data_IF_120080608108
#
_entry.id   IF_120080608108
#
_cell.length_a   1.000
_cell.length_b   1.000
_cell.length_c   1.000
_cell.angle_alpha   90.00
_cell.angle_beta   90.00
_cell.angle_gamma   90.00
#
_symmetry.space_group_name_H-M   'P 1'
#
loop_
_entity.id
_entity.type
_entity.pdbx_description
1 polymer ?
#
# COMPACT_ATOMS: atom_id res chain seq x y z
N UNK A 1 32.47 -59.10 -15.29
CA UNK A 1 32.87 -57.87 -15.79
C UNK A 1 31.53 -56.99 -15.59
N UNK A 2 31.97 -56.35 -14.63
CA UNK A 2 30.77 -55.24 -13.92
C UNK A 2 30.72 -54.56 -15.08
N UNK A 3 29.68 -53.65 -15.40
CA UNK A 3 29.42 -52.73 -16.52
C UNK A 3 28.25 -51.93 -15.35
N UNK A 4 28.71 -50.55 -14.91
CA UNK A 4 27.93 -49.60 -13.71
C UNK A 4 27.11 -48.62 -15.05
N UNK A 5 26.14 -48.89 -15.05
CA UNK A 5 24.75 -47.60 -15.64
C UNK A 5 25.07 -46.72 -14.77
N UNK A 6 25.61 -45.62 -14.85
CA UNK A 6 25.52 -44.32 -14.56
C UNK A 6 24.22 -43.74 -15.46
N UNK A 7 23.32 -43.88 -14.58
CA UNK A 7 21.88 -42.97 -15.01
C UNK A 7 22.47 -41.35 -14.79
N UNK A 8 23.02 -41.05 -15.73
CA UNK A 8 22.92 -39.71 -15.85
C UNK A 8 21.54 -38.58 -16.19
N UNK A 9 20.50 -38.04 -15.34
CA UNK A 9 19.80 -37.81 -15.84
C UNK A 9 19.77 -36.49 -16.20
N UNK A 10 20.33 -36.22 -17.50
CA UNK A 10 20.62 -35.27 -18.58
C UNK A 10 18.92 -34.50 -18.42
N UNK A 11 18.98 -33.61 -17.58
CA UNK A 11 17.83 -32.47 -17.92
C UNK A 11 17.88 -31.37 -19.27
N UNK A 12 17.07 -31.88 -20.20
CA UNK A 12 17.39 -31.33 -21.27
C UNK A 12 16.20 -30.57 -21.13
N UNK A 13 17.03 -29.32 -21.07
CA UNK A 13 16.20 -27.56 -21.04
C UNK A 13 15.40 -27.91 -22.41
N UNK A 14 14.21 -28.37 -23.13
CA UNK A 14 13.44 -28.32 -24.91
C UNK A 14 13.13 -26.97 -24.02
N UNK A 15 13.96 -25.64 -25.26
CA UNK A 15 13.59 -24.74 -25.32
C UNK A 15 11.96 -24.51 -25.86
N UNK A 16 11.08 -24.48 -25.02
CA UNK A 16 9.65 -24.08 -25.44
C UNK A 16 8.98 -23.41 -25.00
N UNK A 17 9.34 -22.12 -24.97
CA UNK A 17 8.53 -20.74 -25.26
C UNK A 17 9.08 -19.75 -26.31
N UNK A 18 8.11 -19.41 -27.27
CA UNK A 18 8.47 -18.30 -28.48
C UNK A 18 8.40 -17.36 -27.85
N UNK A 19 8.71 -16.68 -26.61
CA UNK A 19 8.52 -15.69 -25.69
C UNK A 19 9.75 -15.12 -25.20
N UNK A 20 10.05 -14.18 -25.65
CA UNK A 20 11.49 -13.47 -25.12
C UNK A 20 11.88 -13.19 -24.18
N UNK A 21 12.14 -13.14 -23.06
CA UNK A 21 11.93 -12.98 -21.81
C UNK A 21 12.64 -11.86 -21.95
N UNK A 22 12.84 -10.21 -20.97
CA UNK A 22 13.12 -9.12 -20.90
C UNK A 22 14.20 -9.16 -19.72
N UNK A 23 15.50 -8.64 -20.01
CA UNK A 23 16.29 -8.67 -18.66
C UNK A 23 17.80 -7.43 -19.01
N UNK A 24 17.77 -7.25 -17.87
CA UNK A 24 18.99 -6.44 -17.76
C UNK A 24 20.12 -6.83 -17.01
N UNK A 25 21.28 -6.57 -17.75
CA UNK A 25 22.76 -7.07 -17.66
C UNK A 25 23.43 -6.65 -16.39
N UNK A 26 24.08 -6.93 -16.05
CA UNK A 26 25.17 -6.34 -14.55
C UNK A 26 24.36 -5.47 -13.55
N UNK A 27 23.15 -6.63 -12.93
CA UNK A 27 21.92 -5.41 -12.33
C UNK A 27 21.59 -6.73 -11.32
N UNK A 28 21.02 -6.20 -10.07
CA UNK A 28 19.87 -7.18 -9.05
C UNK A 28 18.86 -6.11 -8.94
N UNK A 29 17.98 -6.87 -8.75
CA UNK A 29 16.66 -6.19 -7.61
C UNK A 29 17.38 -6.85 -6.35
N UNK A 30 17.16 -5.38 -5.42
CA UNK A 30 17.19 -5.48 -4.11
C UNK A 30 16.19 -5.20 -3.26
N UNK A 31 14.89 -5.95 -2.91
CA UNK A 31 14.19 -5.82 -1.57
C UNK A 31 14.63 -4.96 -0.81
N UNK A 32 13.96 -4.32 -0.24
CA UNK A 32 14.52 -3.20 1.19
C UNK A 32 13.53 -4.53 2.27
N UNK A 33 13.03 -5.41 1.98
CA UNK A 33 12.76 -6.98 2.94
C UNK A 33 12.47 -7.84 2.00
N UNK A 34 13.35 -9.18 2.85
CA UNK A 34 13.52 -10.26 2.33
C UNK A 34 12.26 -11.07 2.11
N UNK A 35 11.28 -10.59 2.33
CA UNK A 35 9.92 -11.70 3.01
C UNK A 35 9.28 -12.35 2.21
N UNK A 36 9.77 -12.26 0.42
CA UNK A 36 9.05 -13.10 -0.78
C UNK A 36 10.12 -13.99 -1.63
N UNK A 37 11.44 -13.76 -1.37
CA UNK A 37 12.60 -14.39 -1.93
C UNK A 37 12.82 -16.21 -1.63
N UNK A 38 12.79 -16.28 -2.91
CA UNK A 38 13.33 -17.94 -2.53
C UNK A 38 14.91 -18.32 -3.13
N UNK A 39 15.54 -18.21 -2.42
CA UNK A 39 17.25 -18.60 -2.84
C UNK A 39 17.64 -19.72 -3.24
N UNK A 40 17.84 -20.19 -4.30
CA UNK A 40 18.52 -21.03 -4.52
C UNK A 40 19.89 -21.00 -4.95
N UNK A 41 21.11 -21.98 -4.64
CA UNK A 41 22.60 -22.38 -4.87
C UNK A 41 23.06 -23.10 -5.38
N UNK A 42 24.31 -23.15 -5.84
CA UNK A 42 25.00 -24.03 -7.21
C UNK A 42 23.89 -24.31 -8.20
N UNK A 43 23.49 -23.37 -8.52
CA UNK A 43 22.98 -23.65 -10.13
C UNK A 43 23.30 -22.05 -11.41
N UNK A 44 23.85 -22.52 -12.32
CA UNK A 44 23.55 -21.64 -13.15
C UNK A 44 22.89 -20.51 -13.58
N UNK A 45 22.69 -19.48 -13.99
CA UNK A 45 21.44 -18.70 -14.47
C UNK A 45 20.55 -19.51 -15.59
N UNK A 46 21.07 -20.22 -16.61
CA UNK A 46 20.44 -20.77 -17.44
C UNK A 46 19.59 -22.07 -16.61
N UNK A 47 20.05 -22.86 -15.75
CA UNK A 47 18.95 -23.87 -14.77
C UNK A 47 18.29 -22.95 -14.20
N UNK A 48 18.52 -21.95 -13.48
CA UNK A 48 17.54 -21.12 -12.77
C UNK A 48 16.26 -20.71 -13.73
N UNK A 49 16.64 -20.34 -14.87
CA UNK A 49 15.62 -19.96 -16.26
C UNK A 49 14.47 -21.32 -16.14
N UNK A 50 15.15 -22.28 -16.33
CA UNK A 50 14.56 -23.72 -16.53
C UNK A 50 13.20 -24.42 -15.46
N UNK A 51 14.05 -23.70 -14.19
CA UNK A 51 12.76 -23.76 -12.63
C UNK A 51 11.56 -23.48 -13.20
N UNK A 52 11.44 -21.90 -14.18
CA UNK A 52 10.18 -20.93 -14.16
C UNK A 52 9.26 -21.78 -14.60
N UNK A 53 9.16 -22.54 -15.53
CA UNK A 53 8.19 -23.19 -16.51
C UNK A 53 6.48 -23.98 -15.91
N UNK A 54 6.82 -23.77 -14.39
CA UNK A 54 5.43 -24.45 -13.54
C UNK A 54 5.65 -23.52 -12.54
N UNK A 55 6.28 -21.98 -12.27
CA UNK A 55 6.15 -21.26 -10.97
C UNK A 55 5.58 -20.01 -11.40
N UNK A 56 5.16 -19.38 -10.09
CA UNK A 56 4.37 -18.14 -9.62
C UNK A 56 5.79 -16.71 -10.19
N UNK A 57 6.88 -16.90 -10.05
CA UNK A 57 7.80 -16.22 -10.09
C UNK A 57 7.71 -14.93 -10.94
N UNK A 58 7.80 -13.66 -10.40
CA UNK A 58 8.04 -12.72 -11.43
C UNK A 58 9.37 -12.11 -11.79
N UNK A 59 10.05 -12.25 -10.65
CA UNK A 59 11.16 -11.71 -11.05
C UNK A 59 12.14 -13.05 -11.12
N UNK A 60 13.55 -12.87 -11.17
CA UNK A 60 14.41 -13.78 -11.15
C UNK A 60 16.54 -12.74 -11.12
N UNK A 61 16.92 -13.01 -9.93
CA UNK A 61 18.14 -12.06 -9.93
C UNK A 61 19.68 -13.55 -10.07
N UNK A 62 19.89 -13.85 -11.50
CA UNK A 62 21.12 -14.78 -11.21
C UNK A 62 22.60 -14.09 -10.55
N UNK A 63 23.16 -14.16 -9.95
CA UNK A 63 24.22 -13.59 -9.54
C UNK A 63 25.60 -14.73 -9.44
N UNK A 64 26.62 -13.82 -9.83
CA UNK A 64 27.74 -14.54 -10.16
C UNK A 64 27.95 -15.75 -9.98
N UNK A 65 28.36 -15.80 -7.99
CA UNK A 65 28.66 -16.75 -7.41
C UNK A 65 27.08 -18.44 -7.93
N UNK A 66 26.96 -18.43 -8.59
CA UNK A 66 25.73 -19.78 -8.96
C UNK A 66 24.82 -19.80 -7.75
N UNK A 67 23.97 -18.57 -7.74
CA UNK A 67 23.20 -18.08 -6.84
C UNK A 67 22.14 -17.29 -7.60
N UNK A 68 20.82 -18.16 -7.41
CA UNK A 68 19.53 -17.64 -7.82
C UNK A 68 18.53 -16.99 -6.96
N UNK A 69 18.33 -15.70 -6.93
CA UNK A 69 17.11 -15.36 -6.22
C UNK A 69 15.57 -14.99 -6.51
N UNK A 70 14.48 -15.64 -6.45
CA UNK A 70 12.98 -15.63 -7.32
C UNK A 70 12.52 -14.81 -6.63
N UNK A 71 11.32 -13.98 -7.18
CA UNK A 71 10.82 -13.18 -6.81
C UNK A 71 9.25 -13.28 -6.71
N UNK A 72 8.58 -14.03 -5.91
CA UNK A 72 6.68 -14.28 -6.25
C UNK A 72 6.27 -12.52 -6.77
N UNK A 73 6.73 -11.67 -6.02
CA UNK A 73 6.35 -9.77 -5.82
C UNK A 73 7.48 -9.15 -6.01
N UNK A 74 6.98 -7.67 -6.33
CA UNK A 74 7.76 -6.65 -5.71
C UNK A 74 7.54 -6.20 -4.79
N UNK A 75 8.67 -5.63 -3.58
CA UNK A 75 8.40 -5.39 -2.72
C UNK A 75 8.34 -4.20 -2.83
N UNK A 76 7.53 -3.05 -2.20
CA UNK A 76 6.29 -1.79 -2.29
C UNK A 76 8.27 -0.53 -2.09
N UNK A 77 8.77 -0.93 -1.41
CA UNK A 77 10.25 -0.23 -2.11
C UNK A 77 11.28 -1.46 -2.05
N UNK A 78 12.27 -1.52 -3.35
CA UNK A 78 13.13 -1.73 -3.87
C UNK A 78 14.21 -0.59 -4.36
N UNK A 79 15.64 -1.22 -4.13
CA UNK A 79 16.55 -1.24 -5.63
C UNK A 79 16.74 -1.86 -6.30
N UNK A 80 17.44 -1.29 -7.58
CA UNK A 80 18.13 -1.65 -8.63
C UNK A 80 19.90 -1.40 -8.10
N UNK A 81 20.38 -2.44 -7.98
CA UNK A 81 21.80 -2.33 -8.05
C UNK A 81 22.76 -2.87 -9.01
N UNK A 82 23.81 -2.02 -9.75
CA UNK A 82 24.70 -2.49 -10.38
C UNK A 82 25.46 -3.51 -9.84
N UNK A 83 25.87 -4.57 -10.17
CA UNK A 83 26.70 -5.89 -9.96
C UNK A 83 27.06 -6.79 -11.10
N UNK A 84 28.44 -6.62 -11.58
CA UNK A 84 29.17 -7.18 -12.93
C UNK A 84 28.87 -8.77 -12.52
N UNK A 85 28.49 -9.61 -13.71
CA UNK A 85 28.45 -10.42 -14.40
C UNK A 85 26.99 -11.09 -13.73
N UNK A 86 26.45 -10.20 -12.86
CA UNK A 86 24.81 -10.60 -12.51
C UNK A 86 23.90 -10.17 -13.88
N UNK A 87 22.35 -10.81 -13.60
CA UNK A 87 21.43 -10.64 -14.39
C UNK A 87 19.96 -10.87 -13.71
N UNK A 88 19.45 -9.32 -14.43
CA UNK A 88 18.32 -9.36 -13.64
C UNK A 88 17.22 -9.85 -14.70
N UNK A 89 16.05 -10.67 -14.68
CA UNK A 89 14.77 -11.40 -15.74
C UNK A 89 13.43 -10.95 -14.72
N UNK A 90 12.99 -10.36 -16.13
CA UNK A 90 11.54 -10.34 -16.16
C UNK A 90 10.72 -11.37 -16.23
N UNK A 91 10.18 -12.34 -15.66
CA UNK A 91 10.06 -13.43 -15.86
C UNK A 91 7.97 -13.94 -17.01
N UNK A 92 7.40 -12.89 -16.26
CA UNK A 92 5.92 -12.67 -17.16
C UNK A 92 6.04 -11.16 -17.69
N UNK A 93 7.09 -10.98 -17.86
CA UNK A 93 6.55 -9.23 -18.38
C UNK A 93 6.44 -8.52 -17.69
N UNK A 94 5.74 -9.05 -16.47
CA UNK A 94 5.95 -7.88 -15.14
C UNK A 94 6.98 -6.98 -15.08
N UNK A 95 7.32 -6.09 -14.71
CA UNK A 95 8.15 -5.27 -14.68
C UNK A 95 7.93 -4.94 -13.37
N UNK A 96 8.59 -4.21 -12.09
CA UNK A 96 8.68 -3.68 -11.35
C UNK A 96 7.83 -2.61 -11.74
N UNK A 97 7.37 -1.60 -10.59
CA UNK A 97 6.48 -0.33 -10.62
C UNK A 97 7.85 0.37 -11.02
N UNK A 98 8.49 0.76 -11.94
CA UNK A 98 9.29 1.44 -12.10
C UNK A 98 8.90 3.10 -11.71
N UNK A 99 8.79 2.80 -10.03
CA UNK A 99 9.23 4.44 -9.63
C UNK A 99 10.41 4.85 -9.44
N UNK A 100 11.35 5.27 -10.10
CA UNK A 100 12.46 5.82 -9.63
C UNK A 100 12.15 7.74 -9.36
N UNK A 101 11.10 7.57 -9.18
CA UNK A 101 10.12 9.05 -8.96
C UNK A 101 10.44 9.50 -7.41
N UNK A 102 11.72 9.53 -6.88
CA UNK A 102 12.35 10.01 -5.44
C UNK A 102 12.29 11.35 -5.99
N UNK A 103 11.89 12.53 -5.64
CA UNK A 103 11.84 14.23 -6.20
C UNK A 103 12.82 14.25 -4.54
N UNK A 104 14.07 14.00 -4.81
CA UNK A 104 15.18 14.39 -3.93
C UNK A 104 14.80 16.14 -2.95
N UNK A 105 14.60 16.85 -4.15
CA UNK A 105 14.57 18.19 -3.68
C UNK A 105 12.84 18.67 -3.29
N UNK A 106 13.11 18.43 -2.32
CA UNK A 106 11.55 18.74 -1.57
C UNK A 106 11.41 20.13 -1.85
N UNK A 107 11.50 21.15 -2.03
CA UNK A 107 11.26 22.24 -2.29
C UNK A 107 10.92 22.45 -3.71
N UNK A 108 11.47 22.14 -4.65
CA UNK A 108 10.99 21.57 -5.53
C UNK A 108 9.58 21.14 -6.06
N UNK A 109 9.52 20.02 -5.24
CA UNK A 109 8.27 19.06 -5.54
C UNK A 109 6.81 19.78 -4.76
N UNK A 110 7.12 20.55 -3.81
CA UNK A 110 6.48 21.51 -3.23
C UNK A 110 5.92 22.97 -3.59
N UNK A 111 7.04 23.26 -5.03
CA UNK A 111 6.32 24.47 -5.47
C UNK A 111 5.72 24.18 -6.96
N UNK A 112 6.61 22.43 -7.30
CA UNK A 112 5.37 22.64 -8.29
C UNK A 112 3.64 22.14 -7.89
N UNK A 113 3.96 21.18 -6.86
CA UNK A 113 2.69 20.95 -6.15
C UNK A 113 1.72 21.99 -6.08
N UNK A 114 2.21 22.99 -5.68
CA UNK A 114 1.44 24.22 -5.15
C UNK A 114 1.27 25.41 -6.03
N UNK A 115 1.80 24.93 -7.32
CA UNK A 115 1.77 25.82 -8.79
C UNK A 115 0.91 24.89 -9.46
N UNK A 116 0.82 23.69 -9.62
CA UNK A 116 0.03 23.04 -10.40
C UNK A 116 -1.95 23.15 -10.18
N UNK A 117 -2.30 23.60 -10.97
CA UNK A 117 -3.67 23.67 -11.27
C UNK A 117 -4.58 22.40 -10.57
N UNK A 118 -5.50 22.10 -9.49
CA UNK A 118 -5.76 21.28 -9.21
C UNK A 118 -7.06 20.75 -9.94
N UNK A 119 -7.39 19.23 -10.12
CA UNK A 119 -8.80 19.08 -10.80
C UNK A 119 -9.77 18.67 -9.24
N UNK A 120 -10.95 19.14 -9.32
CA UNK A 120 -11.79 18.52 -8.24
C UNK A 120 -12.96 18.02 -8.53
N UNK A 121 -13.27 16.97 -7.56
CA UNK A 121 -14.62 16.56 -7.78
C UNK A 121 -15.59 16.52 -6.22
N UNK A 122 -16.51 17.62 -6.67
CA UNK A 122 -17.74 17.89 -5.56
C UNK A 122 -17.97 16.35 -5.07
N UNK A 123 -17.48 15.82 -3.79
CA UNK A 123 -18.30 14.97 -3.29
C UNK A 123 -18.37 14.94 -1.68
N UNK A 124 -19.83 15.03 -1.36
CA UNK A 124 -20.21 15.35 -0.17
C UNK A 124 -19.54 14.74 0.89
N UNK A 125 -18.77 14.92 1.83
CA UNK A 125 -18.02 14.45 2.62
C UNK A 125 -17.25 13.43 2.71
N UNK A 126 -16.17 13.48 1.68
CA UNK A 126 -15.60 11.84 1.81
C UNK A 126 -14.36 11.73 2.55
N UNK A 127 -14.24 10.65 3.00
CA UNK A 127 -12.92 9.56 3.87
C UNK A 127 -11.82 9.06 2.80
N UNK A 128 -11.77 7.93 3.24
CA UNK A 128 -10.55 7.53 2.55
C UNK A 128 -10.92 6.86 1.12
N UNK A 129 -8.95 7.10 0.26
CA UNK A 129 -9.20 6.96 -1.20
C UNK A 129 -8.25 5.37 -1.16
N UNK A 130 -9.30 4.42 -2.13
CA UNK A 130 -8.13 3.25 -2.57
C UNK A 130 -8.40 3.47 -4.10
N UNK A 131 -7.38 2.45 -4.82
CA UNK A 131 -7.40 2.13 -5.72
C UNK A 131 -8.22 0.44 -5.89
N UNK A 132 -8.91 0.29 -7.02
CA UNK A 132 -9.08 -0.75 -7.32
C UNK A 132 -8.42 -2.01 -8.63
N UNK A 133 -8.83 -3.29 -8.91
CA UNK A 133 -8.39 -3.18 -10.27
C UNK A 133 -8.78 -3.01 -11.32
N UNK A 134 -10.10 -2.59 -10.99
CA UNK A 134 -10.57 -2.03 -12.12
C UNK A 134 -10.10 -0.60 -12.66
N UNK A 135 -9.20 -0.29 -11.85
CA UNK A 135 -8.32 1.22 -12.16
C UNK A 135 -9.16 2.30 -11.86
N UNK A 136 -10.22 1.87 -10.80
CA UNK A 136 -10.70 3.32 -10.00
C UNK A 136 -10.41 3.88 -9.01
N UNK A 137 -10.87 5.39 -8.67
CA UNK A 137 -10.17 5.47 -7.60
C UNK A 137 -11.70 6.23 -6.98
N UNK A 138 -11.26 5.33 -5.68
CA UNK A 138 -12.77 4.65 -4.50
C UNK A 138 -12.51 5.61 -3.60
N UNK A 139 -14.15 6.28 -3.05
CA UNK A 139 -14.33 6.59 -2.01
C UNK A 139 -15.40 6.16 -0.85
N UNK A 140 -15.44 6.53 -0.11
CA UNK A 140 -17.00 6.51 0.81
C UNK A 140 -17.29 8.02 0.73
N UNK A 141 -18.75 8.13 0.98
CA UNK A 141 -19.28 9.67 1.04
C UNK A 141 -19.96 9.48 2.67
N UNK A 142 -19.55 9.81 3.88
CA UNK A 142 -20.28 10.21 5.30
C UNK A 142 -21.92 10.45 4.97
N UNK A 143 -22.35 11.68 4.56
CA UNK A 143 -23.28 12.12 3.82
C UNK A 143 -24.28 11.52 3.08
N UNK A 144 -23.85 11.57 2.13
CA UNK A 144 -24.30 10.42 0.64
C UNK A 144 -24.41 8.65 1.04
N UNK A 145 -23.88 8.58 1.91
CA UNK A 145 -23.78 7.05 2.32
C UNK A 145 -23.97 6.39 1.66
N UNK A 146 -22.98 6.13 0.69
CA UNK A 146 -22.71 5.32 -0.61
C UNK A 146 -20.81 5.07 -0.83
N UNK A 147 -20.44 4.24 -1.73
CA UNK A 147 -19.67 4.32 -2.30
C UNK A 147 -19.51 5.09 -3.61
N UNK A 148 -18.78 5.89 -3.76
CA UNK A 148 -18.32 6.23 -5.43
C UNK A 148 -17.05 5.80 -5.77
N UNK A 149 -17.41 5.58 -7.30
CA UNK A 149 -16.26 5.26 -8.15
C UNK A 149 -15.91 6.45 -9.06
N UNK A 150 -14.70 6.83 -9.18
CA UNK A 150 -13.90 8.03 -10.40
C UNK A 150 -13.29 7.80 -11.03
N UNK A 151 -13.26 7.89 -12.61
CA UNK A 151 -12.18 7.37 -13.27
C UNK A 151 -11.02 8.59 -12.27
N UNK A 152 -9.43 8.02 -12.14
CA UNK A 152 -8.60 8.53 -12.04
C UNK A 152 -8.19 10.03 -12.48
N UNK A 153 -7.96 9.69 -13.72
CA UNK A 153 -7.45 11.23 -14.50
C UNK A 153 -8.03 11.90 -14.84
N UNK A 154 -9.52 11.90 -14.60
CA UNK A 154 -10.38 13.33 -14.19
C UNK A 154 -11.42 13.89 -13.52
N UNK A 155 -11.18 12.89 -12.71
CA UNK A 155 -12.48 12.65 -11.28
C UNK A 155 -13.88 12.24 -11.99
N UNK A 156 -14.00 12.49 -12.78
CA UNK A 156 -15.47 11.80 -13.24
C UNK A 156 -16.36 10.59 -12.57
N UNK A 157 -17.15 10.90 -11.91
CA UNK A 157 -18.07 9.79 -11.45
C UNK A 157 -18.43 8.71 -12.37
N UNK A 158 -18.40 7.56 -12.18
CA UNK A 158 -18.90 6.23 -12.40
C UNK A 158 -20.22 5.94 -12.53
N UNK A 159 -21.23 6.14 -12.81
CA UNK A 159 -22.57 5.73 -12.67
C UNK A 159 -22.82 4.35 -12.55
N UNK A 160 -22.47 3.33 -13.12
CA UNK A 160 -22.60 2.41 -13.64
C UNK A 160 -21.54 1.07 -12.81
N UNK A 161 -22.13 0.34 -12.12
CA UNK A 161 -23.54 -0.33 -11.34
C UNK A 161 -23.75 1.04 -10.61
N UNK A 162 -25.07 0.81 -10.06
CA UNK A 162 -25.59 1.87 -9.28
C UNK A 162 -24.87 1.79 -7.90
N UNK A 163 -24.28 2.59 -7.00
CA UNK A 163 -23.93 2.55 -5.60
C UNK A 163 -24.92 2.24 -5.15
N UNK A 164 -24.31 1.09 -4.00
CA UNK A 164 -25.60 0.55 -2.69
C UNK A 164 -25.76 2.11 -1.70
N UNK A 165 -26.79 2.32 -1.63
CA UNK A 165 -27.13 3.24 -0.09
C UNK A 165 -27.21 2.65 0.76
N UNK A 166 -26.49 3.06 1.92
CA UNK A 166 -26.22 2.56 3.57
C UNK A 166 -27.24 3.42 3.98
N UNK A 167 -27.34 2.81 5.15
CA UNK A 167 -28.21 3.35 6.48
C UNK A 167 -27.32 4.21 7.06
N UNK A 168 -25.98 3.82 7.78
CA UNK A 168 -25.72 4.03 8.09
C UNK A 168 -24.50 5.18 7.70
N UNK A 169 -23.86 5.44 8.21
CA UNK A 169 -22.02 6.67 8.05
C UNK A 169 -21.62 6.12 7.51
N UNK A 170 -20.57 5.83 6.73
CA UNK A 170 -19.53 5.02 6.49
C UNK A 170 -18.38 6.03 6.76
N UNK A 171 -17.35 5.30 7.29
CA UNK A 171 -16.32 5.80 7.80
C UNK A 171 -14.98 5.73 7.32
N UNK A 172 -14.59 4.20 6.46
CA UNK A 172 -13.44 4.56 5.98
C UNK A 172 -14.18 3.31 4.79
N UNK A 173 -13.10 2.97 3.79
CA UNK A 173 -13.10 2.22 2.85
C UNK A 173 -11.94 1.81 2.53
N UNK A 174 -11.03 -0.10 2.38
CA UNK A 174 -10.36 -0.04 1.70
C UNK A 174 -10.77 -1.09 0.55
N UNK A 175 -9.86 -1.74 -0.02
CA UNK A 175 -9.84 -2.71 -0.89
C UNK A 175 -9.06 -3.96 -1.32
N UNK A 176 -9.45 -5.28 -1.28
CA UNK A 176 -8.64 -6.60 -1.48
C UNK A 176 -9.59 -7.26 -1.69
N UNK A 177 -8.67 -8.54 -2.55
CA UNK A 177 -9.58 -9.50 -2.97
C UNK A 177 -10.55 -9.31 -3.89
N UNK A 178 -10.63 -8.20 -4.68
CA UNK A 178 -12.08 -8.12 -5.60
C UNK A 178 -13.13 -7.00 -4.74
N UNK A 179 -12.61 -7.28 -3.63
CA UNK A 179 -13.80 -6.82 -2.65
C UNK A 179 -13.14 -5.45 -1.85
N UNK A 180 -14.39 -4.01 -1.82
CA UNK A 180 -14.72 -3.62 -0.50
C UNK A 180 -14.46 -3.94 0.73
N UNK A 181 -14.38 -3.26 1.24
CA UNK A 181 -14.36 -3.41 2.68
C UNK A 181 -14.90 -2.24 3.16
N UNK A 182 -16.27 -1.50 3.53
CA UNK A 182 -16.73 0.05 4.36
C UNK A 182 -16.83 -0.61 5.48
N UNK A 183 -16.08 0.07 6.64
CA UNK A 183 -16.21 0.17 8.06
C UNK A 183 -17.30 1.25 8.47
N UNK A 184 -18.21 1.04 9.19
CA UNK A 184 -19.31 1.67 9.87
C UNK A 184 -18.44 1.49 11.31
N UNK A 185 -19.47 2.56 12.27
CA UNK A 185 -18.82 2.57 13.44
C UNK A 185 -18.66 0.88 14.23
N UNK A 186 -19.60 0.06 14.24
CA UNK A 186 -19.45 -1.37 15.10
C UNK A 186 -19.40 -2.33 14.02
N UNK A 187 -19.44 -2.26 12.57
CA UNK A 187 -19.39 -3.35 11.81
C UNK A 187 -18.65 -2.96 10.14
N UNK A 188 -18.40 -4.20 9.57
CA UNK A 188 -17.58 -3.95 8.33
C UNK A 188 -18.45 -4.90 7.47
N UNK A 189 -18.86 -4.07 6.08
CA UNK A 189 -19.89 -4.19 5.10
C UNK A 189 -18.97 -4.57 4.48
N UNK A 190 -18.73 -5.85 3.74
CA UNK A 190 -18.01 -6.35 2.05
C UNK A 190 -18.97 -6.50 0.94
N UNK A 191 -18.39 -5.17 -0.23
CA UNK A 191 -19.12 -5.00 -0.94
C UNK A 191 -18.25 -6.09 -1.88
N UNK A 192 -18.55 -6.20 -3.11
CA UNK A 192 -18.28 -6.73 -4.65
C UNK A 192 -18.34 -6.06 -5.44
N UNK A 193 -16.58 -5.77 -5.96
CA UNK A 193 -16.63 -4.50 -7.04
C UNK A 193 -17.20 -4.03 -8.02
N UNK A 194 -17.33 -5.90 -8.54
CA UNK A 194 -17.88 -5.35 -9.98
C UNK A 194 -19.29 -5.22 -10.12
N UNK A 195 -20.51 -5.93 -8.75
CA UNK A 195 -21.54 -5.93 -8.61
C UNK A 195 -21.98 -4.62 -8.07
N UNK A 196 -20.92 -4.54 -7.29
CA UNK A 196 -21.79 -3.55 -5.86
C UNK A 196 -22.70 -4.23 -5.03
N UNK A 197 -23.14 -5.40 -4.78
CA UNK A 197 -23.58 -6.06 -4.30
C UNK A 197 -22.89 -6.49 -2.61
N UNK A 198 -23.83 -6.62 -1.69
CA UNK A 198 -23.84 -6.94 -0.45
C UNK A 198 -23.10 -8.36 0.22
N UNK A 199 -21.79 -8.51 0.10
CA UNK A 199 -21.53 -10.26 -0.18
C UNK A 199 -21.88 -10.84 1.21
N UNK A 200 -21.10 -9.88 2.44
CA UNK A 200 -21.54 -10.28 4.35
C UNK A 200 -21.04 -8.83 5.25
N UNK A 201 -21.22 -9.04 6.13
CA UNK A 201 -20.86 -8.26 7.11
C UNK A 201 -19.80 -9.13 7.84
N UNK A 202 -18.90 -8.28 8.78
CA UNK A 202 -17.99 -8.74 9.56
C UNK A 202 -18.26 -7.49 10.91
N UNK A 203 -18.55 -8.75 12.06
CA UNK A 203 -18.96 -8.21 13.19
C UNK A 203 -18.20 -8.36 14.86
N UNK A 204 -18.32 -7.88 15.73
CA UNK A 204 -17.67 -8.42 16.64
C UNK A 204 -18.31 -7.24 17.97
N UNK A 205 -18.69 -7.65 18.70
CA UNK A 205 -18.36 -6.55 20.03
C UNK A 205 -17.56 -5.73 20.19
N UNK A 206 -16.34 -5.83 20.18
CA UNK A 206 -14.85 -5.08 20.11
C UNK A 206 -14.74 -3.62 19.30
N UNK A 207 -15.76 -3.79 17.90
CA UNK A 207 -15.75 -2.72 16.99
C UNK A 207 -16.50 -1.54 17.66
N UNK A 208 -15.80 -0.33 18.02
CA UNK A 208 -16.35 0.50 18.30
C UNK A 208 -15.49 1.72 17.91
N UNK A 209 -16.26 2.80 17.15
CA UNK A 209 -15.07 3.55 16.07
C UNK A 209 -14.59 3.60 14.94
N UNK A 210 -15.11 2.12 14.69
CA UNK A 210 -13.79 2.10 13.61
C UNK A 210 -13.90 3.11 12.43
N UNK A 211 -11.92 3.52 12.57
CA UNK A 211 -11.13 4.55 11.16
C UNK A 211 -10.25 4.16 10.73
N UNK A 212 -9.94 3.35 10.95
CA UNK A 212 -8.34 2.84 10.04
C UNK A 212 -8.41 1.13 9.82
N UNK A 213 -8.38 0.36 8.42
CA UNK A 213 -7.81 -0.81 8.56
C UNK A 213 -7.09 -1.44 7.38
N UNK A 214 -6.30 -2.23 7.45
CA UNK A 214 -5.34 -2.77 6.25
C UNK A 214 -5.22 -4.25 6.35
N UNK A 215 -5.05 -5.18 5.74
CA UNK A 215 -4.37 -6.27 5.79
C UNK A 215 -3.12 -6.86 5.54
N UNK A 216 -2.55 -7.71 6.61
CA UNK A 216 -1.34 -8.34 6.59
C UNK A 216 -1.53 -9.63 5.89
N UNK A 217 -0.60 -10.60 5.27
CA UNK A 217 0.34 -11.59 5.15
C UNK A 217 -1.27 -12.02 3.92
N UNK A 218 -0.70 -11.42 2.79
CA UNK A 218 -1.76 -11.14 2.26
C UNK A 218 -3.31 -11.41 1.85
N UNK A 219 -3.64 -10.77 2.92
CA UNK A 219 -5.31 -10.80 3.71
C UNK A 219 -5.51 -11.93 4.11
N UNK A 220 -4.31 -12.78 4.82
CA UNK A 220 -4.80 -13.61 5.74
C UNK A 220 -4.97 -13.35 7.19
N UNK A 221 -4.82 -11.81 7.41
CA UNK A 221 -5.11 -11.16 8.58
C UNK A 221 -5.49 -9.56 7.97
N UNK A 222 -6.88 -9.44 8.63
CA UNK A 222 -7.02 -8.10 8.46
C UNK A 222 -6.98 -7.33 10.17
N UNK A 223 -7.09 -6.24 10.29
CA UNK A 223 -6.38 -5.30 11.09
C UNK A 223 -6.78 -4.06 11.45
N UNK A 224 -7.84 -4.05 12.37
CA UNK A 224 -8.80 -2.69 12.30
C UNK A 224 -8.38 -1.37 13.64
N UNK A 225 -8.57 -0.39 13.20
CA UNK A 225 -8.02 0.15 14.32
C UNK A 225 -10.07 0.73 15.29
N UNK A 226 -10.05 -0.05 16.54
CA UNK A 226 -11.38 0.76 17.45
C UNK A 226 -10.89 1.92 18.19
N UNK A 227 -11.08 2.49 17.38
CA UNK A 227 -10.70 4.43 17.96
C UNK A 227 -11.49 4.52 19.74
N UNK A 228 -12.89 4.79 19.61
CA UNK A 228 -13.00 4.81 20.90
C UNK A 228 -12.46 4.02 22.08
N UNK A 229 -12.29 2.77 22.04
CA UNK A 229 -11.81 1.77 22.87
C UNK A 229 -10.39 1.69 22.89
N UNK A 230 -9.48 2.36 21.85
CA UNK A 230 -8.00 2.37 22.03
C UNK A 230 -7.42 0.84 22.10
N UNK A 231 -8.34 0.21 21.43
CA UNK A 231 -7.59 -1.58 20.80
C UNK A 231 -7.12 -1.57 19.13
N UNK A 232 -6.30 -1.96 18.85
CA UNK A 232 -6.24 -2.49 17.31
C UNK A 232 -6.65 -3.89 17.95
N UNK A 233 -7.95 -4.11 16.37
CA UNK A 233 -8.41 -5.82 16.44
C UNK A 233 -8.27 -6.28 15.31
N UNK A 234 -7.61 -7.62 15.97
CA UNK A 234 -6.99 -8.13 14.41
C UNK A 234 -8.51 -9.51 14.38
N UNK A 235 -8.45 -9.76 12.88
CA UNK A 235 -9.33 -10.33 12.52
C UNK A 235 -8.56 -11.89 11.61
N UNK A 236 -8.97 -13.09 11.64
CA UNK A 236 -8.00 -13.84 10.81
C UNK A 236 -9.43 -14.08 9.71
N UNK A 237 -8.79 -14.67 8.30
CA UNK A 237 -10.03 -14.67 7.48
C UNK A 237 -10.44 -16.10 7.46
N UNK A 238 -11.32 -16.78 7.15
CA UNK A 238 -12.39 -17.54 7.66
C UNK A 238 -11.51 -18.74 6.53
N UNK A 239 -11.74 -18.21 5.80
CA UNK A 239 -11.22 -19.85 4.42
C UNK A 239 -10.16 -18.22 3.26
N UNK A 240 -9.06 -20.12 3.00
CA UNK A 240 -8.07 -19.03 1.98
C UNK A 240 -9.01 -18.48 0.80
N UNK A 241 -8.57 -16.96 0.20
CA UNK A 241 -9.13 -16.38 -0.64
C UNK A 241 -10.63 -16.15 -0.48
N UNK A 242 -11.05 -16.07 0.50
CA UNK A 242 -12.62 -15.62 1.42
C UNK A 242 -12.63 -14.14 1.84
N UNK A 243 -13.53 -13.41 1.51
CA UNK A 243 -13.88 -12.24 1.81
C UNK A 243 -14.32 -12.44 3.57
N UNK A 244 -14.50 -13.32 4.33
CA UNK A 244 -14.91 -13.52 5.51
C UNK A 244 -13.92 -13.51 6.53
N UNK A 245 -14.47 -13.21 7.20
CA UNK A 245 -13.45 -12.46 8.73
C UNK A 245 -13.85 -13.15 10.14
N UNK A 246 -13.16 -13.70 11.08
CA UNK A 246 -13.53 -13.41 12.26
C UNK A 246 -12.53 -13.13 13.23
N UNK A 247 -12.95 -12.55 14.22
CA UNK A 247 -12.03 -11.66 15.61
C UNK A 247 -11.30 -13.20 15.93
N UNK A 248 -10.25 -12.35 16.55
CA UNK A 248 -9.03 -13.24 17.05
C UNK A 248 -9.13 -12.78 18.26
N UNK A 249 -8.16 -11.67 17.96
CA UNK A 249 -7.46 -11.34 19.45
C UNK A 249 -7.98 -9.58 19.44
N UNK A 250 -7.51 -8.79 20.32
CA UNK A 250 -6.82 -7.17 20.13
C UNK A 250 -6.06 -7.02 21.17
N UNK A 251 -5.15 -5.92 20.75
CA UNK A 251 -4.39 -5.35 21.41
C UNK A 251 -4.57 -4.19 21.68
N UNK A 252 -4.67 -3.47 23.24
CA UNK A 252 -4.87 -1.87 24.06
C UNK A 252 -3.31 -1.41 23.64
N UNK A 253 -4.26 -0.17 23.20
CA UNK A 253 -2.54 1.01 22.51
C UNK A 253 -2.18 1.53 23.74
N UNK A 254 -1.24 2.16 24.14
CA UNK A 254 -1.16 2.89 24.97
C UNK A 254 -1.34 4.60 24.80
N UNK A 255 -1.88 5.21 23.65
CA UNK A 255 -2.23 6.06 23.12
C UNK A 255 -4.07 6.36 23.16
N UNK A 256 -4.73 7.31 22.53
CA UNK A 256 -5.73 7.63 22.52
C UNK A 256 -6.06 7.44 20.81
N UNK A 257 -7.59 7.16 20.54
CA UNK A 257 -7.96 7.63 19.34
C UNK A 257 -6.76 7.02 18.20
N UNK A 258 -6.68 5.75 18.24
CA UNK A 258 -5.81 5.07 17.14
C UNK A 258 -7.19 4.74 15.91
N UNK A 259 -6.44 5.90 15.04
CA UNK A 259 -7.39 6.31 13.72
C UNK A 259 -6.44 5.75 12.01
N UNK A 260 -5.78 6.45 11.33
CA UNK A 260 -5.21 5.58 10.42
C UNK A 260 -4.00 4.46 10.07
N UNK A 261 -3.84 3.54 9.05
CA UNK A 261 -2.64 3.20 9.08
C UNK A 261 -1.99 3.41 7.87
N UNK A 262 -0.95 2.78 7.99
CA UNK A 262 -0.47 2.56 7.00
C UNK A 262 0.55 1.34 7.05
N UNK A 263 0.62 0.58 5.91
CA UNK A 263 1.32 -0.76 5.60
C UNK A 263 2.42 0.07 4.87
N UNK A 264 3.75 -1.11 5.85
CA UNK A 264 5.19 -0.98 5.26
C UNK A 264 5.47 -2.74 4.81
N UNK A 265 5.13 -3.51 5.63
CA UNK A 265 5.15 -4.69 5.51
C UNK A 265 4.46 -5.43 6.38
N UNK A 266 4.34 -7.05 6.01
CA UNK A 266 3.72 -7.75 6.99
C UNK A 266 4.12 -7.89 8.67
N UNK A 267 5.07 -7.64 9.10
CA UNK A 267 5.62 -7.60 9.93
C UNK A 267 5.97 -5.97 10.86
N UNK A 268 5.79 -5.19 9.93
CA UNK A 268 5.86 -3.03 10.00
C UNK A 268 4.99 -2.65 9.36
N UNK A 269 4.01 -1.94 10.44
CA UNK A 269 3.50 -0.44 10.05
C UNK A 269 3.13 0.65 10.76
N UNK A 270 2.74 1.71 9.98
CA UNK A 270 2.52 2.96 11.66
C UNK A 270 0.72 3.09 11.30
N UNK A 271 0.70 3.40 12.47
CA UNK A 271 -0.62 3.97 13.04
C UNK A 271 -0.77 5.57 13.42
N UNK A 272 -1.53 6.65 13.44
CA UNK A 272 -1.67 7.71 13.83
C UNK A 272 -3.09 7.85 14.73
N UNK A 273 -2.48 8.58 15.82
CA UNK A 273 -3.91 9.02 16.91
C UNK A 273 -4.30 10.34 16.32
N UNK A 274 -5.92 10.08 16.44
CA UNK A 274 -6.66 11.20 15.89
C UNK A 274 -6.30 12.52 16.60
N UNK A 275 -6.39 12.13 18.13
CA UNK A 275 -6.30 13.13 19.17
C UNK A 275 -4.97 13.84 19.36
N UNK A 276 -4.01 12.82 19.46
CA UNK A 276 -2.77 13.35 20.41
C UNK A 276 -2.03 13.77 18.56
N UNK A 277 -2.33 13.76 17.26
CA UNK A 277 -1.25 14.02 16.59
C UNK A 277 -0.09 13.40 16.14
N UNK A 278 -0.19 12.38 16.76
CA UNK A 278 1.43 11.27 16.90
C UNK A 278 1.07 10.23 15.92
N UNK A 279 2.18 9.92 15.11
CA UNK A 279 2.18 8.47 14.88
C UNK A 279 3.29 7.56 15.43
N UNK A 280 2.73 6.27 15.31
CA UNK A 280 3.20 5.04 16.20
C UNK A 280 3.55 4.05 15.46
N UNK A 281 4.93 3.50 15.48
CA UNK A 281 5.39 2.11 14.74
C UNK A 281 4.97 1.40 15.33
N UNK A 282 4.55 0.09 14.84
CA UNK A 282 4.22 -1.28 15.29
C UNK A 282 4.96 -2.55 14.32
N UNK A 283 5.84 -2.95 15.19
CA UNK A 283 7.07 -4.09 14.67
C UNK A 283 6.04 -5.74 15.16
N UNK A 284 6.48 -6.50 14.44
CA UNK A 284 6.00 -7.88 15.01
C UNK A 284 6.80 -8.60 15.63
N UNK A 285 6.66 -9.13 16.60
CA UNK A 285 7.28 -10.17 17.31
C UNK A 285 6.96 -11.21 17.68
N UNK A 286 7.34 -12.35 18.02
CA UNK A 286 7.07 -13.64 17.93
C UNK A 286 5.99 -14.43 16.84
N UNK A 287 6.58 -14.23 15.63
CA UNK A 287 5.38 -14.71 14.80
C UNK A 287 4.56 -13.90 14.39
N UNK A 288 4.72 -12.72 14.43
CA UNK A 288 3.57 -11.62 14.18
C UNK A 288 2.02 -12.18 15.00
N UNK A 289 2.28 -12.47 16.04
CA UNK A 289 1.04 -12.51 17.43
C UNK A 289 1.50 -11.37 18.23
N UNK A 290 2.48 -10.81 18.53
CA UNK A 290 2.52 -9.17 19.56
C UNK A 290 3.26 -8.44 18.97
N UNK A 291 3.00 -7.17 18.89
CA UNK A 291 2.90 -6.26 18.41
C UNK A 291 3.62 -5.43 19.19
N UNK A 292 5.07 -5.03 19.08
CA UNK A 292 5.68 -3.64 19.91
C UNK A 292 5.57 -2.56 19.13
N UNK A 293 4.74 -1.56 20.20
CA UNK A 293 4.62 -0.63 19.93
C UNK A 293 5.99 0.64 20.18
N UNK A 294 5.94 1.80 19.46
CA UNK A 294 6.86 2.67 19.34
C UNK A 294 6.61 3.65 19.21
N UNK A 295 6.54 5.16 19.85
CA UNK A 295 6.29 6.89 19.44
C UNK A 295 7.42 6.77 18.42
N UNK A 296 6.84 7.14 17.01
CA UNK A 296 7.46 7.60 15.60
C UNK A 296 7.99 9.24 15.71
N UNK A 297 6.45 9.60 15.81
CA UNK A 297 6.45 10.78 15.46
C UNK A 297 5.21 11.63 16.23
N UNK A 298 5.83 13.18 16.51
CA UNK A 298 5.07 13.82 17.34
C UNK A 298 4.78 15.05 16.63
N UNK A 299 3.36 15.50 16.39
CA UNK A 299 2.93 16.77 15.42
C UNK A 299 2.66 17.75 16.14
N UNK A 300 2.47 17.08 17.63
CA UNK A 300 1.63 18.55 18.33
C UNK A 300 1.92 19.62 18.41
N UNK A 301 3.55 19.97 18.42
CA UNK A 301 3.49 21.30 18.08
C UNK A 301 4.04 21.65 17.20
N UNK A 302 3.41 21.47 16.38
CA UNK A 302 3.37 21.94 14.83
C UNK A 302 1.48 21.75 14.11
N UNK A 303 0.89 21.44 14.77
CA UNK A 303 -0.46 21.04 14.73
C UNK A 303 -1.22 21.25 15.71
N UNK A 304 -1.62 22.35 16.39
CA UNK A 304 -1.85 22.36 17.47
C UNK A 304 -3.45 21.80 17.81
N UNK A 305 -4.40 21.35 17.01
CA UNK A 305 -5.80 21.19 16.96
C UNK A 305 -5.62 19.52 16.62
N UNK A 306 -6.43 18.81 17.65
CA UNK A 306 -6.62 17.00 17.54
C UNK A 306 -6.88 17.04 16.05
N UNK A 307 -6.25 16.63 15.05
CA UNK A 307 -7.20 15.94 13.95
C UNK A 307 -5.83 15.25 13.08
N UNK A 308 -5.22 14.09 13.69
CA UNK A 308 -4.42 13.13 13.39
C UNK A 308 -5.01 11.61 12.43
N UNK A 309 -5.71 12.27 10.88
CA UNK A 309 -6.53 11.37 10.34
C UNK A 309 -5.69 10.35 9.95
N UNK A 310 -4.54 10.25 8.95
CA UNK A 310 -3.90 9.63 8.08
C UNK A 310 -2.80 9.29 7.61
N UNK A 311 -1.41 8.92 7.23
CA UNK A 311 -0.30 8.66 7.01
C UNK A 311 -0.08 8.43 5.73
N UNK A 312 0.50 8.63 4.32
CA UNK A 312 1.20 8.33 3.38
C UNK A 312 2.42 8.82 3.23
N UNK A 313 3.38 7.70 2.94
CA UNK A 313 4.50 7.46 3.01
C UNK A 313 5.05 7.42 1.41
N UNK A 314 5.65 8.60 0.85
CA UNK A 314 6.15 8.49 -0.30
C UNK A 314 7.33 7.84 -0.37
N UNK A 315 7.85 7.94 -2.07
CA UNK A 315 8.90 6.68 -2.66
C UNK A 315 10.59 7.59 -1.70
N UNK A 316 10.22 8.65 -1.24
CA UNK A 316 11.62 9.51 -0.88
C UNK A 316 11.91 9.04 0.92
N UNK A 317 11.19 8.26 0.96
CA UNK A 317 10.78 8.02 2.74
C UNK A 317 10.33 9.27 3.44
N UNK A 318 9.15 10.26 2.42
CA UNK A 318 8.57 11.18 3.62
C UNK A 318 7.75 11.15 4.18
N UNK A 319 7.07 11.27 5.14
CA UNK A 319 5.84 11.14 5.75
C UNK A 319 5.26 12.60 5.69
N UNK A 320 3.80 12.17 4.62
CA UNK A 320 2.64 12.95 4.53
C UNK A 320 1.78 12.61 5.63
N UNK A 321 1.40 13.54 6.95
CA UNK A 321 0.60 13.59 7.61
C UNK A 321 -0.41 14.10 7.44
N UNK A 322 -1.54 13.85 7.34
CA UNK A 322 -2.99 14.52 7.16
C UNK A 322 -3.51 14.78 8.09
N UNK A 323 -3.45 16.02 8.72
CA UNK A 323 -3.88 16.61 9.89
C UNK A 323 -5.27 17.05 10.10
N UNK A 324 -5.93 17.01 9.03
CA UNK A 324 -7.02 17.47 9.22
C UNK A 324 -7.32 18.94 9.32
N UNK A 325 -7.86 19.78 9.93
CA UNK A 325 -8.36 21.58 9.76
C UNK A 325 -6.83 22.23 9.97
N UNK A 326 -6.04 21.43 10.51
CA UNK A 326 -4.17 21.90 10.02
C UNK A 326 -3.50 21.92 8.65
N UNK A 327 -3.80 21.22 7.86
CA UNK A 327 -3.31 20.88 6.79
C UNK A 327 -2.76 19.62 6.50
N UNK A 328 -2.19 19.49 5.71
CA UNK A 328 -1.08 18.46 5.35
C UNK A 328 0.51 18.84 5.83
N UNK A 329 1.07 18.14 6.78
CA UNK A 329 2.52 18.13 7.54
C UNK A 329 3.45 17.13 6.96
N UNK A 330 4.62 17.37 6.67
CA UNK A 330 5.60 16.36 5.46
C UNK A 330 6.78 16.26 6.32
N UNK A 331 6.99 15.29 6.95
CA UNK A 331 8.59 15.14 7.82
C UNK A 331 9.59 14.19 6.70
N UNK A 332 10.75 14.41 7.36
CA UNK A 332 11.97 13.09 6.84
C UNK A 332 12.06 12.08 7.69
N UNK A 333 12.88 11.24 7.53
CA UNK A 333 13.09 9.95 8.02
C UNK A 333 13.54 10.51 9.67
N UNK A 334 13.94 11.11 10.03
CA UNK A 334 13.79 11.51 11.15
C UNK A 334 13.20 12.32 12.01
N UNK A 335 11.43 12.27 11.47
CA UNK A 335 10.48 12.96 12.17
C UNK A 335 10.72 14.70 12.30
N UNK A 336 11.40 14.87 11.15
CA UNK A 336 11.75 16.63 11.50
C UNK A 336 10.94 16.96 10.40
N UNK A 337 10.06 18.20 10.42
CA UNK A 337 9.09 19.11 9.67
C UNK A 337 9.99 19.68 8.79
N UNK A 338 9.77 19.09 7.32
CA UNK A 338 10.33 19.46 5.93
C UNK A 338 9.57 20.15 5.14
N UNK A 339 8.10 20.09 5.38
CA UNK A 339 7.17 20.87 4.91
C UNK A 339 5.49 21.30 5.29
N UNK A 340 5.22 22.40 5.01
CA UNK A 340 3.77 22.36 5.40
C UNK A 340 2.39 22.79 4.17
N UNK A 341 1.76 21.85 3.54
CA UNK A 341 0.94 22.57 2.44
C UNK A 341 -0.76 22.44 3.19
N UNK A 342 -0.64 23.86 3.46
CA UNK A 342 -2.50 24.17 4.14
C UNK A 342 -3.19 24.82 3.12
N UNK A 343 -2.46 25.08 1.41
CA UNK A 343 -3.48 25.80 0.10
C UNK A 343 -3.87 24.88 -0.87
N UNK A 344 -2.91 23.45 -0.33
CA UNK A 344 -3.92 22.09 -1.46
C UNK A 344 -5.33 21.62 -0.65
N UNK A 345 -5.29 21.39 0.42
CA UNK A 345 -6.36 20.94 1.32
C UNK A 345 -6.23 21.41 2.65
N UNK A 346 -7.35 22.14 2.88
CA UNK A 346 -8.14 22.87 4.15
C UNK A 346 -8.30 21.82 5.00
N UNK A 347 -9.08 20.78 4.82
CA UNK A 347 -9.34 19.37 5.91
C UNK A 347 -8.88 17.96 5.25
N UNK A 348 -7.67 17.76 4.46
CA UNK A 348 -6.82 16.61 4.34
C UNK A 348 -7.58 15.37 5.54
N UNK A 349 -8.21 14.27 4.96
CA UNK A 349 -8.04 13.38 5.70
C UNK A 349 -7.48 12.09 5.20
N UNK A 350 -7.29 12.00 3.88
CA UNK A 350 -6.63 11.23 3.15
C UNK A 350 -5.76 11.21 2.11
N UNK A 351 -4.85 10.44 1.54
CA UNK A 351 -3.93 10.94 0.12
C UNK A 351 -3.57 9.51 -0.21
N UNK A 352 -3.27 9.46 -1.45
CA UNK A 352 -2.56 8.58 -2.36
C UNK A 352 -1.70 9.55 -2.80
N UNK A 353 -0.46 9.18 -3.15
CA UNK A 353 0.33 9.33 -3.77
C UNK A 353 1.24 8.31 -4.75
N UNK A 354 1.13 8.81 -6.58
CA UNK A 354 1.22 7.48 -6.86
C UNK A 354 2.73 7.66 -7.39
N UNK A 355 3.72 6.55 -7.79
CA UNK A 355 4.88 6.29 -8.67
C UNK A 355 5.60 7.68 -9.42
N UNK A 356 4.31 8.92 -10.12
CA UNK A 356 4.46 9.64 -10.83
C UNK A 356 4.19 11.04 -9.83
N UNK A 357 3.93 11.44 -8.79
CA UNK A 357 3.72 12.13 -7.79
C UNK A 357 2.43 12.67 -8.16
N UNK A 358 1.29 11.75 -8.91
CA UNK A 358 0.36 12.33 -9.07
C UNK A 358 -0.48 12.43 -7.35
N UNK A 359 -1.23 13.07 -7.07
CA UNK A 359 -1.49 13.29 -5.44
C UNK A 359 -3.21 13.52 -6.00
N UNK A 360 -3.41 12.34 -4.77
CA UNK A 360 -4.87 12.39 -4.55
C UNK A 360 -5.00 12.81 -2.87
N UNK A 361 -5.98 13.70 -2.60
CA UNK A 361 -6.28 14.18 -1.38
C UNK A 361 -8.25 14.10 -1.57
N UNK A 362 -8.77 13.45 -0.50
CA UNK A 362 -9.75 13.66 0.20
C UNK A 362 -9.91 14.83 0.89
N UNK A 363 -10.92 15.32 1.10
CA UNK A 363 -11.03 16.97 1.51
C UNK A 363 -12.28 16.45 2.28
N UNK A 364 -12.69 16.44 3.48
CA UNK A 364 -13.77 16.11 3.79
C UNK A 364 -14.51 17.50 4.73
N UNK A 365 -14.48 18.27 5.03
CA UNK A 365 -15.02 19.18 5.39
C UNK A 365 -15.31 20.37 4.07
N UNK A 366 -14.33 20.03 2.72
CA UNK A 366 -14.77 21.31 1.79
C UNK A 366 -15.21 20.19 0.90
N UNK A 367 -15.60 19.08 1.29
CA UNK A 367 -16.52 18.62 0.67
C UNK A 367 -16.09 17.95 -1.29
N UNK A 368 -14.61 18.05 -1.54
CA UNK A 368 -14.03 17.53 -2.36
C UNK A 368 -12.72 16.28 -2.18
N UNK A 369 -13.14 15.44 -3.75
CA UNK A 369 -11.63 15.01 -3.87
C UNK A 369 -10.71 15.56 -4.72
N UNK A 370 -9.74 16.04 -4.70
CA UNK A 370 -8.48 16.36 -5.00
C UNK A 370 -7.79 15.53 -6.18
N UNK A 371 -6.93 15.78 -7.17
CA UNK A 371 -5.92 15.56 -7.97
C UNK A 371 -5.23 16.48 -8.32
N UNK A 372 -4.30 16.65 -8.04
CA UNK A 372 -2.97 17.08 -8.43
C UNK A 372 -1.66 16.12 -9.61
N UNK A 373 -1.50 17.02 -10.68
CA UNK A 373 -0.89 16.53 -10.93
C UNK A 373 0.57 16.97 -11.56
N UNK A 374 1.61 17.12 -10.96
CA UNK A 374 2.77 18.33 -11.04
C UNK A 374 3.70 17.77 -12.59
N UNK A 375 3.53 16.87 -13.11
CA UNK A 375 3.46 16.62 -14.29
C UNK A 375 5.21 16.39 -14.59
N UNK A 376 5.53 16.03 -13.43
CA UNK A 376 6.91 15.50 -13.34
C UNK A 376 7.65 14.34 -13.40
N UNK A 377 8.54 14.53 -14.35
CA UNK A 377 9.23 13.62 -15.27
C UNK A 377 10.42 12.94 -14.28
N UNK A 378 10.39 11.77 -14.21
CA UNK A 378 10.80 11.07 -13.35
C UNK A 378 12.06 10.64 -13.66
N UNK A 379 13.08 11.42 -13.93
CA UNK A 379 14.26 10.87 -14.51
C UNK A 379 15.57 10.48 -13.66
N UNK A 380 15.75 9.28 -14.33
CA UNK A 380 16.87 8.53 -13.46
C UNK A 380 18.10 9.36 -13.73
N UNK A 381 18.77 10.10 -12.60
CA UNK A 381 20.36 10.98 -12.32
C UNK A 381 21.08 10.00 -13.68
N UNK A 382 21.27 10.59 -14.63
CA UNK A 382 22.59 10.14 -15.42
C UNK A 382 22.81 11.56 -16.47
N UNK A 383 23.33 12.86 -15.86
CA UNK A 383 23.81 14.06 -16.37
C UNK A 383 24.39 14.68 -15.57
N UNK A 384 25.63 14.62 -14.74
CA UNK A 384 26.48 15.37 -14.44
C UNK A 384 28.16 14.36 -14.69
#
# INVERSE_FOLDING_TARGET
>A
MLFHIIFSLLFFCVPIFTTKIPFINNTIFIPTSNTDITIITNQTCSQCLCFILNSSYIALNCLPNDTCQFFNTFSRTYTIQTISQARLYFLQEIFPNASQCCISNTDYLINKLTSTTPIYANISSPRCLVFDNNGYLVTVSINLKKIIRLYPANLTIVSDPLSPRFNDSPQLITYHNEAYYVAFPYYIMVVDTNTLTILNNITTSNLDGTRGMMFLNNGQTLIVASTFNSYLLFFNQSATDSTSYSFVNQQKVNYIDPHGFWYVSDTYFYVTSWQDNTIYAYSATNSSVIWTEQLFLDALSVAPSSDGNHLTVDECDRYWFMLGGNGIRIFNNQASLIANLTRISASPFYSIITDKYVIYVSDTSSNFIIRIDPNIQCYSDEEN
#
